data_IF_234911031997
#
_entry.id   IF_234911031997
#
_cell.length_a   1.000
_cell.length_b   1.000
_cell.length_c   1.000
_cell.angle_alpha   90.00
_cell.angle_beta   90.00
_cell.angle_gamma   90.00
#
_symmetry.space_group_name_H-M   'P 1'
#
loop_
_entity.id
_entity.type
_entity.pdbx_description
1 polymer ?
#
# COMPACT_ATOMS: atom_id res chain seq x y z
N UNK A 1 -10.48 5.03 -7.18
CA UNK A 1 -9.66 3.94 -6.55
C UNK A 1 -8.61 4.21 -5.55
N UNK A 2 -8.88 3.22 -4.81
CA UNK A 2 -8.15 3.44 -3.42
C UNK A 2 -7.08 2.75 -3.28
N UNK A 3 -5.93 2.99 -3.37
CA UNK A 3 -4.36 2.36 -3.79
C UNK A 3 -3.82 2.68 -1.82
N UNK A 4 -3.86 1.41 -1.66
CA UNK A 4 -3.22 1.02 -0.15
C UNK A 4 -1.99 0.81 0.01
N UNK A 5 -1.11 1.53 0.91
CA UNK A 5 0.17 1.16 1.49
C UNK A 5 0.52 0.20 2.40
N UNK A 6 1.36 -0.45 2.41
CA UNK A 6 2.13 -1.53 3.01
C UNK A 6 1.74 -1.81 4.74
N UNK A 7 2.11 -0.53 5.41
CA UNK A 7 1.57 -0.26 6.87
C UNK A 7 0.13 -0.89 7.09
N UNK A 8 -0.99 -0.65 6.13
CA UNK A 8 -2.44 -0.45 6.49
C UNK A 8 -2.58 -2.12 6.06
N UNK A 9 -1.84 -2.58 5.21
CA UNK A 9 -2.06 -3.99 4.89
C UNK A 9 -1.70 -4.98 5.74
N UNK A 10 -0.33 -4.36 6.53
CA UNK A 10 0.43 -5.29 7.68
C UNK A 10 -0.62 -5.31 9.28
N UNK A 11 -1.05 -3.92 9.30
CA UNK A 11 -1.86 -3.60 10.20
C UNK A 11 -3.18 -4.08 10.77
N UNK A 12 -3.95 -4.50 9.09
CA UNK A 12 -5.45 -5.36 8.96
C UNK A 12 -4.95 -7.48 9.09
N UNK A 13 -3.71 -7.24 9.09
CA UNK A 13 -3.48 -8.70 8.99
C UNK A 13 -2.71 -9.36 10.08
N UNK A 14 -1.88 -8.74 11.17
CA UNK A 14 -1.38 -8.82 11.69
C UNK A 14 -1.60 -8.10 13.31
N UNK A 15 -2.10 -9.02 14.32
CA UNK A 15 -3.41 -8.73 15.36
C UNK A 15 -2.25 -7.86 16.31
N UNK A 16 -0.78 -8.07 16.52
CA UNK A 16 0.04 -7.47 17.63
C UNK A 16 0.49 -5.93 17.09
N UNK A 17 -0.59 -5.11 16.58
CA UNK A 17 0.00 -4.13 16.20
C UNK A 17 -1.52 -2.75 16.95
N UNK A 18 -1.36 -1.81 17.59
CA UNK A 18 -2.16 -1.28 18.26
C UNK A 18 -3.61 -0.76 16.98
N UNK A 19 -2.91 -0.44 16.26
CA UNK A 19 -4.31 0.04 14.75
C UNK A 19 -4.85 -1.22 14.37
N UNK A 20 -4.42 -2.55 14.85
CA UNK A 20 -5.07 -3.91 13.90
C UNK A 20 -6.42 -3.49 13.87
N UNK A 21 -6.79 -3.51 15.03
CA UNK A 21 -8.64 -3.64 14.95
C UNK A 21 -9.57 -2.58 14.08
N UNK A 22 -8.75 -1.01 14.07
CA UNK A 22 -9.49 -0.45 13.18
C UNK A 22 -8.94 -0.48 11.40
N UNK A 23 -7.69 -1.04 11.19
CA UNK A 23 -7.01 -1.12 9.80
C UNK A 23 -7.71 -2.04 9.46
N UNK A 24 -8.24 -3.59 10.05
CA UNK A 24 -9.18 -4.47 9.92
C UNK A 24 -10.18 -3.89 9.27
N UNK A 25 -11.04 -3.41 10.18
CA UNK A 25 -12.28 -2.59 9.89
C UNK A 25 -12.33 -2.01 8.72
N UNK A 26 -11.42 -1.27 8.27
CA UNK A 26 -11.31 0.15 7.29
C UNK A 26 -11.25 -0.84 5.65
N UNK A 27 -10.05 -1.91 5.65
CA UNK A 27 -9.64 -3.09 4.90
C UNK A 27 -10.91 -3.50 4.51
N UNK A 28 -11.79 -4.20 5.88
CA UNK A 28 -13.34 -4.73 5.42
C UNK A 28 -14.51 -4.45 4.87
N UNK A 29 -14.21 -2.78 5.03
CA UNK A 29 -15.14 -2.16 4.55
C UNK A 29 -15.36 -1.46 2.91
N UNK A 30 -13.63 -1.36 2.86
CA UNK A 30 -13.48 -1.04 1.48
C UNK A 30 -13.02 -2.56 0.34
N UNK A 31 -13.03 -3.45 0.69
CA UNK A 31 -12.99 -4.85 -0.20
C UNK A 31 -14.64 -5.16 0.31
N UNK A 32 -15.61 -4.55 0.33
CA UNK A 32 -17.19 -4.27 0.08
C UNK A 32 -18.02 -3.53 -0.42
N UNK A 33 -16.73 -2.61 -0.49
CA UNK A 33 -17.68 -0.62 -0.80
C UNK A 33 -17.69 -1.25 -2.52
N UNK A 34 -17.72 0.11 -3.20
CA UNK A 34 -18.28 0.46 -4.99
C UNK A 34 -16.72 0.69 -5.41
N UNK A 35 -16.10 1.07 -5.08
CA UNK A 35 -15.20 1.86 -5.05
C UNK A 35 -13.84 0.76 -5.40
N UNK A 36 -13.47 0.24 -6.72
CA UNK A 36 -12.24 -0.77 -6.78
C UNK A 36 -10.63 -0.45 -6.21
N UNK A 37 -10.41 -1.04 -5.63
CA UNK A 37 -9.27 -1.31 -4.59
C UNK A 37 -7.70 -1.92 -5.56
N UNK A 38 -6.83 -0.37 -5.92
CA UNK A 38 -5.76 -1.06 -6.27
C UNK A 38 -4.50 -1.64 -5.61
N UNK A 39 -4.16 -3.22 -6.01
CA UNK A 39 -2.93 -3.63 -5.29
C UNK A 39 -1.50 -3.48 -6.64
N UNK A 40 -0.70 -2.43 -5.80
CA UNK A 40 0.60 -2.07 -6.83
C UNK A 40 1.68 -3.43 -6.02
N UNK A 41 2.56 -3.95 -7.36
CA UNK A 41 3.87 -4.79 -6.37
C UNK A 41 4.75 -4.52 -5.67
N UNK A 42 4.93 -3.22 -5.51
CA UNK A 42 5.63 -2.62 -4.21
C UNK A 42 4.91 -2.53 -2.85
N UNK A 43 3.64 -2.83 -2.97
CA UNK A 43 2.66 -2.51 -1.95
C UNK A 43 2.92 -4.02 -1.34
N UNK A 44 2.53 -5.03 -2.49
CA UNK A 44 1.92 -6.43 -1.93
C UNK A 44 3.98 -7.01 -1.67
N UNK A 45 5.01 -6.93 -2.27
CA UNK A 45 6.12 -7.46 -1.74
C UNK A 45 6.61 -6.78 -1.06
N UNK A 46 5.99 -5.69 -0.70
CA UNK A 46 7.14 -5.07 1.12
C UNK A 46 5.61 -5.79 2.05
N UNK A 47 4.73 -6.27 1.55
CA UNK A 47 4.09 -7.26 2.65
C UNK A 47 4.69 -8.26 2.90
N UNK A 48 4.79 -8.82 1.84
CA UNK A 48 5.57 -10.53 2.29
C UNK A 48 6.90 -10.11 2.63
N UNK A 49 7.38 -9.64 2.95
CA UNK A 49 9.07 -9.50 2.96
C UNK A 49 9.12 -8.78 4.49
N UNK A 50 8.02 -7.95 4.61
CA UNK A 50 7.72 -7.37 6.58
C UNK A 50 7.57 -8.83 7.16
N UNK A 51 6.02 -8.97 6.54
CA UNK A 51 5.13 -10.20 7.14
C UNK A 51 6.06 -11.48 7.74
N UNK A 52 6.94 -11.70 6.74
CA UNK A 52 7.84 -13.15 6.63
C UNK A 52 9.21 -12.94 7.47
N UNK A 53 9.63 -11.59 8.20
CA UNK A 53 10.61 -11.44 8.73
C UNK A 53 10.62 -11.31 10.01
N UNK A 54 11.52 -12.27 10.17
CA UNK A 54 12.54 -12.81 11.80
C UNK A 54 12.01 -11.59 12.65
N UNK A 55 13.49 -10.81 11.99
CA UNK A 55 13.87 -9.59 12.53
C UNK A 55 12.95 -8.79 12.50
N UNK A 56 11.40 -8.54 12.09
CA UNK A 56 10.38 -7.85 12.53
C UNK A 56 9.19 -8.37 13.54
N UNK A 57 9.15 -9.38 13.26
CA UNK A 57 8.01 -9.74 14.22
C UNK A 57 8.73 -11.47 14.77
N UNK A 58 8.11 -11.65 16.05
CA UNK A 58 8.42 -12.81 16.76
C UNK A 58 7.56 -14.26 16.27
N UNK A 59 6.64 -14.16 15.53
CA UNK A 59 6.09 -15.08 15.17
C UNK A 59 5.64 -14.50 13.58
N UNK A 60 6.58 -14.47 12.87
CA UNK A 60 6.49 -14.10 11.41
C UNK A 60 5.79 -15.45 11.04
N UNK A 61 4.59 -14.23 9.70
CA UNK A 61 3.97 -15.57 9.05
C UNK A 61 5.17 -16.79 8.11
N UNK A 62 4.35 -17.75 7.62
CA UNK A 62 5.84 -18.03 6.61
C UNK A 62 5.40 -17.70 5.41
N UNK A 63 6.37 -18.22 4.66
CA UNK A 63 5.83 -17.43 3.15
C UNK A 63 4.58 -17.96 2.33
N UNK A 64 4.75 -19.14 2.97
CA UNK A 64 2.80 -19.64 2.20
C UNK A 64 1.84 -18.90 2.25
N UNK A 65 2.10 -18.93 3.96
CA UNK A 65 0.37 -18.07 4.64
C UNK A 65 0.80 -16.74 4.26
N UNK A 66 1.68 -15.95 3.91
CA UNK A 66 1.52 -14.55 3.35
C UNK A 66 1.59 -14.24 2.08
N UNK A 67 1.66 -15.65 0.94
CA UNK A 67 1.62 -15.64 -0.25
C UNK A 67 0.10 -15.81 -0.39
N UNK A 68 -0.75 -17.17 0.51
CA UNK A 68 -2.11 -17.19 0.89
C UNK A 68 -2.76 -16.03 0.90
N UNK A 69 -2.03 -15.41 1.62
CA UNK A 69 -3.27 -13.89 1.97
C UNK A 69 -3.51 -12.97 0.99
N UNK A 70 -2.06 -13.07 -0.06
CA UNK A 70 -2.20 -11.94 -0.99
C UNK A 70 -3.11 -12.59 -2.38
N UNK A 71 -3.12 -13.57 -2.60
CA UNK A 71 -3.67 -14.32 -3.27
C UNK A 71 -5.37 -14.23 -2.91
N UNK A 72 -6.03 -14.37 -1.56
CA UNK A 72 -7.12 -13.94 -1.05
C UNK A 72 -6.99 -12.83 -1.68
N UNK A 73 -6.40 -11.80 -1.27
CA UNK A 73 -7.03 -10.15 -1.71
C UNK A 73 -7.33 -10.37 -2.99
N UNK A 74 -6.33 -10.58 -3.82
CA UNK A 74 -6.29 -10.37 -5.53
C UNK A 74 -7.68 -11.45 -6.19
N UNK A 75 -7.97 -12.23 -4.89
CA UNK A 75 -9.17 -12.71 -5.41
C UNK A 75 -10.87 -11.89 -5.10
N UNK A 76 -10.61 -10.84 -4.13
CA UNK A 76 -12.09 -10.31 -3.95
C UNK A 76 -12.52 -8.99 -4.90
N UNK A 77 -13.57 -9.24 -5.46
CA UNK A 77 -14.39 -8.74 -6.38
C UNK A 77 -13.92 -7.56 -6.41
N UNK A 78 -13.64 -6.14 -5.43
CA UNK A 78 -13.01 -5.02 -5.78
C UNK A 78 -11.98 -4.80 -6.43
N UNK A 79 -11.23 -5.63 -5.95
CA UNK A 79 -9.65 -5.95 -6.12
C UNK A 79 -9.13 -5.85 -7.50
N UNK A 80 -7.78 -4.70 -7.50
CA UNK A 80 -7.56 -4.88 -9.05
C UNK A 80 -6.15 -5.06 -9.16
N UNK A 81 -5.40 -5.89 -9.90
CA UNK A 81 -3.86 -5.88 -9.62
C UNK A 81 -3.53 -4.58 -10.55
N UNK A 82 -2.38 -3.38 -9.86
CA UNK A 82 -2.45 -2.60 -10.57
C UNK A 82 -1.06 -2.35 -11.41
N UNK A 83 -0.96 -2.00 -12.73
CA UNK A 83 0.32 -2.38 -13.79
C UNK A 83 0.50 -0.78 -13.83
N UNK A 84 1.95 -0.33 -13.78
CA UNK A 84 2.73 1.27 -14.44
C UNK A 84 2.20 1.64 -15.61
N UNK A 85 1.37 1.97 -16.05
CA UNK A 85 0.74 2.94 -17.23
C UNK A 85 2.23 3.36 -17.42
N UNK A 86 1.30 3.96 -19.13
CA UNK A 86 2.63 4.91 -19.62
C UNK A 86 3.84 5.90 -18.81
N UNK A 87 2.48 6.66 -18.25
CA UNK A 87 3.72 7.87 -17.55
C UNK A 87 4.05 7.86 -16.57
N UNK A 88 4.07 6.47 -15.86
CA UNK A 88 4.37 5.89 -14.34
C UNK A 88 6.10 6.85 -14.30
N UNK A 89 7.21 6.51 -15.12
CA UNK A 89 8.53 7.11 -14.86
C UNK A 89 8.60 8.29 -14.77
N UNK A 90 7.66 9.15 -15.35
CA UNK A 90 7.24 10.68 -15.83
C UNK A 90 7.29 11.17 -14.29
N UNK A 91 6.08 10.21 -14.24
CA UNK A 91 5.45 10.84 -12.49
C UNK A 91 6.12 10.89 -11.25
N UNK A 92 6.91 9.42 -11.42
CA UNK A 92 7.97 9.52 -10.56
C UNK A 92 8.97 10.04 -10.21
N UNK A 93 10.06 10.03 -11.65
CA UNK A 93 11.16 11.09 -11.74
C UNK A 93 10.87 12.29 -11.17
N UNK A 94 9.62 13.01 -11.48
CA UNK A 94 9.71 13.98 -11.22
C UNK A 94 9.53 14.38 -9.74
N UNK A 95 8.51 12.95 -9.06
CA UNK A 95 8.68 13.12 -7.28
C UNK A 95 9.96 13.37 -6.89
N UNK A 96 10.88 12.49 -7.38
CA UNK A 96 11.96 12.33 -7.29
C UNK A 96 13.08 13.13 -7.07
N UNK A 97 12.47 14.41 -8.40
CA UNK A 97 13.56 15.93 -8.65
C UNK A 97 13.44 17.02 -7.36
N UNK A 98 11.64 16.74 -7.14
CA UNK A 98 11.03 17.69 -6.20
C UNK A 98 11.39 17.06 -4.83
N UNK A 99 11.61 15.81 -4.72
CA UNK A 99 12.07 15.68 -3.16
C UNK A 99 13.54 16.30 -2.99
N UNK A 100 14.30 15.52 -4.24
CA UNK A 100 15.41 16.16 -4.41
C UNK A 100 16.64 14.92 -3.92
N UNK A 101 16.10 13.83 -2.94
CA UNK A 101 16.82 12.31 -2.75
C UNK A 101 15.87 11.57 -3.16
N UNK A 102 16.31 10.43 -3.38
CA UNK A 102 15.52 9.21 -3.57
C UNK A 102 15.73 8.23 -1.95
N UNK A 103 17.05 7.89 -1.07
CA UNK A 103 17.10 7.46 -0.17
C UNK A 103 16.35 5.88 0.30
N UNK A 104 15.33 6.22 1.22
CA UNK A 104 14.56 4.80 0.99
C UNK A 104 13.07 5.32 0.93
N UNK A 105 12.63 6.41 -0.17
CA UNK A 105 11.43 6.63 -0.79
C UNK A 105 10.84 5.90 -2.03
N UNK A 106 11.86 5.37 -2.28
CA UNK A 106 11.68 4.41 -3.66
C UNK A 106 10.47 3.98 -4.02
N UNK A 107 10.12 3.39 -2.40
CA UNK A 107 8.65 2.66 -2.84
C UNK A 107 7.67 3.47 -2.92
N UNK A 108 8.20 4.29 -1.88
CA UNK A 108 6.68 5.29 -1.56
C UNK A 108 6.31 6.42 -2.66
N UNK A 109 7.54 6.86 -3.41
CA UNK A 109 7.48 7.63 -4.76
C UNK A 109 6.54 6.32 -5.75
N UNK A 110 7.17 4.78 -6.19
CA UNK A 110 6.20 4.41 -6.94
C UNK A 110 4.73 3.98 -6.49
N UNK A 111 4.28 4.43 -5.72
CA UNK A 111 3.23 4.19 -4.58
C UNK A 111 2.05 5.64 -5.08
N UNK A 112 2.93 6.54 -5.01
CA UNK A 112 2.43 7.97 -5.24
C UNK A 112 1.76 8.06 -6.64
N UNK A 113 3.34 7.84 -7.43
CA UNK A 113 3.20 7.61 -9.10
C UNK A 113 1.98 7.13 -9.41
N UNK A 114 1.82 5.87 -8.99
CA UNK A 114 0.56 4.97 -9.39
C UNK A 114 -0.40 5.99 -9.01
N UNK A 115 -0.81 6.27 -7.83
CA UNK A 115 -2.07 7.03 -7.53
C UNK A 115 -2.49 8.16 -8.05
N UNK A 116 -0.74 9.13 -8.69
CA UNK A 116 -1.42 10.24 -9.50
C UNK A 116 -1.74 9.53 -10.75
N UNK A 117 -1.01 8.83 -11.52
CA UNK A 117 -1.30 8.49 -13.13
C UNK A 117 -2.59 8.20 -12.56
N UNK A 118 -3.69 7.05 -12.22
CA UNK A 118 -4.59 6.50 -12.41
C UNK A 118 -5.81 7.60 -11.43
N UNK A 119 -5.12 8.44 -11.03
CA UNK A 119 -6.52 9.38 -10.15
C UNK A 119 -7.12 8.90 -9.49
N UNK A 120 -6.05 8.34 -8.47
CA UNK A 120 -6.62 7.41 -7.43
C UNK A 120 -6.13 8.55 -5.63
N UNK A 121 -6.47 7.44 -5.04
CA UNK A 121 -6.26 8.03 -3.47
C UNK A 121 -5.51 7.43 -3.28
N UNK A 122 -4.13 7.41 -2.07
CA UNK A 122 -3.72 6.92 -1.38
C UNK A 122 -4.09 6.75 -0.48
N UNK A 123 -4.08 5.50 0.40
CA UNK A 123 -4.45 5.34 1.94
C UNK A 123 -2.98 4.49 2.43
N UNK A 124 -2.93 5.12 3.37
CA UNK A 124 -1.15 5.38 4.43
C UNK A 124 -1.58 6.31 5.80
N UNK A 125 -0.99 5.36 6.76
CA UNK A 125 -0.26 5.55 8.16
C UNK A 125 0.24 6.67 7.81
N UNK A 126 1.46 6.50 6.77
CA UNK A 126 2.71 7.57 6.98
C UNK A 126 2.61 9.06 6.58
N UNK A 127 2.91 9.88 7.31
CA UNK A 127 2.72 10.81 7.34
C UNK A 127 4.04 11.94 6.24
N UNK A 128 4.63 10.73 5.89
CA UNK A 128 5.84 11.12 4.98
C UNK A 128 4.69 11.42 3.13
N UNK A 129 4.16 10.94 3.11
CA UNK A 129 3.40 11.17 2.13
C UNK A 129 2.73 12.22 1.57
N UNK A 130 2.40 13.36 3.03
CA UNK A 130 1.97 14.44 2.85
C UNK A 130 3.35 15.92 1.86
N UNK A 131 4.41 14.86 1.71
CA UNK A 131 5.54 15.54 0.72
C UNK A 131 5.23 15.67 -0.47
N UNK A 132 4.25 15.00 -0.95
CA UNK A 132 3.93 14.57 -2.66
C UNK A 132 2.26 16.07 -2.99
N UNK A 133 3.20 16.79 -3.56
CA UNK A 133 2.02 17.92 -3.53
C UNK A 133 0.44 17.76 -4.45
N UNK A 134 0.78 16.86 -5.09
CA UNK A 134 -0.52 16.86 -6.33
C UNK A 134 -1.16 15.04 -5.67
N UNK A 135 -0.21 14.10 -4.69
CA UNK A 135 -1.33 13.34 -4.66
C UNK A 135 -2.47 13.50 -3.17
N UNK A 136 -3.30 12.11 -4.09
CA UNK A 136 -4.50 12.73 -3.06
C UNK A 136 -4.07 11.48 -1.98
N UNK A 137 -3.70 12.01 -0.58
CA UNK A 137 -3.29 11.26 0.23
C UNK A 137 -4.35 11.35 1.69
N UNK A 138 -4.55 9.86 2.10
CA UNK A 138 -5.72 10.19 2.76
C UNK A 138 -5.23 8.83 4.36
N UNK A 139 -5.28 9.10 5.43
CA UNK A 139 -4.46 8.17 6.69
C UNK A 139 -6.16 8.08 6.84
N UNK A 140 -6.54 6.45 6.73
CA UNK A 140 -7.97 6.00 6.85
C UNK A 140 -7.92 5.71 8.35
N UNK A 141 -6.72 5.62 9.62
CA UNK A 141 -6.93 5.63 10.80
C UNK A 141 -6.97 6.92 11.92
N UNK A 142 -6.62 8.07 10.90
CA UNK A 142 -7.21 9.24 11.62
C UNK A 142 -8.16 9.69 12.07
#
# INVERSE_FOLDING_TARGET
MIIPDVNLLLYATIDGFAEHSRARQWWERILNGDVDVGLASPALFGFVRLATNPRVFDNPLSVEDALQTVEEWLAQPAVRFLLPGPRHLEIAFRLLRDLGTAENLTTDVQLAALAIEYQGELHSNDVDFGRFSQLRWINPLA
#
